data_IF_145671675091
#
_entry.id   IF_145671675091
#
_cell.length_a   1.000
_cell.length_b   1.000
_cell.length_c   1.000
_cell.angle_alpha   90.00
_cell.angle_beta   90.00
_cell.angle_gamma   90.00
#
_symmetry.space_group_name_H-M   'P 1'
#
loop_
_entity.id
_entity.type
_entity.pdbx_description
1 polymer ?
#
# COMPACT_ATOMS: atom_id res chain seq x y z
N UNK A 1 9.51 -9.14 77.44
CA UNK A 1 10.17 -9.78 76.02
C UNK A 1 9.61 -9.46 74.45
N UNK A 2 9.93 -7.99 73.89
CA UNK A 2 9.16 -7.80 72.86
C UNK A 2 9.83 -8.65 71.65
N UNK A 3 8.30 -9.10 71.06
CA UNK A 3 8.70 -9.79 70.08
C UNK A 3 8.92 -8.88 68.84
N UNK A 4 10.35 -8.82 67.84
CA UNK A 4 10.43 -8.18 66.79
C UNK A 4 9.46 -9.27 65.73
N UNK A 5 9.18 -8.28 65.03
CA UNK A 5 8.08 -8.41 63.61
C UNK A 5 8.89 -7.98 62.57
N UNK A 6 9.86 -8.66 62.38
CA UNK A 6 10.04 -8.53 60.83
C UNK A 6 9.00 -8.60 59.50
N UNK A 7 9.05 -7.49 59.04
CA UNK A 7 8.68 -7.14 57.61
C UNK A 7 8.88 -7.71 56.81
N UNK A 8 8.65 -8.57 55.91
CA UNK A 8 9.52 -8.89 54.78
C UNK A 8 8.45 -7.96 53.73
N UNK A 9 9.17 -7.33 52.94
CA UNK A 9 9.12 -6.40 51.86
C UNK A 9 9.34 -7.16 50.82
N UNK A 10 8.01 -7.59 49.88
CA UNK A 10 8.29 -8.29 48.59
C UNK A 10 8.26 -7.40 47.81
N UNK A 11 9.38 -6.35 47.18
CA UNK A 11 8.98 -6.06 45.73
C UNK A 11 8.70 -6.73 44.50
N UNK A 12 7.84 -6.65 43.85
CA UNK A 12 7.06 -6.80 42.64
C UNK A 12 8.18 -5.92 41.75
N UNK A 13 9.02 -6.71 41.22
CA UNK A 13 9.27 -5.79 39.84
C UNK A 13 8.20 -5.98 38.61
N UNK A 14 7.80 -5.36 38.54
CA UNK A 14 7.19 -5.17 36.97
C UNK A 14 7.96 -4.76 36.19
N UNK A 15 7.65 -6.00 35.38
CA UNK A 15 8.83 -6.01 33.83
C UNK A 15 7.44 -5.31 32.80
N UNK A 16 8.10 -4.07 32.50
CA UNK A 16 7.38 -3.55 31.92
C UNK A 16 7.91 -4.01 30.01
N UNK A 17 6.86 -4.47 29.42
CA UNK A 17 7.16 -5.30 28.15
C UNK A 17 6.94 -3.78 27.28
N UNK A 18 7.67 -3.37 26.78
CA UNK A 18 7.66 -2.27 25.61
C UNK A 18 7.48 -2.90 24.35
N UNK A 19 5.90 -2.77 24.20
CA UNK A 19 5.96 -3.63 22.74
C UNK A 19 6.00 -2.40 21.48
N UNK A 20 7.44 -2.52 21.11
CA UNK A 20 7.98 -1.83 19.59
C UNK A 20 6.47 -1.95 18.57
N UNK A 21 5.89 -0.56 18.29
CA UNK A 21 5.31 -0.36 17.37
C UNK A 21 5.68 -0.26 16.16
N UNK A 22 6.06 -1.25 15.07
CA UNK A 22 6.59 -0.92 14.23
C UNK A 22 5.39 -0.08 13.40
N UNK A 23 6.07 0.84 12.72
CA UNK A 23 5.28 2.33 12.08
C UNK A 23 4.61 1.00 10.64
N UNK A 24 2.92 1.67 10.72
CA UNK A 24 2.59 1.03 9.45
C UNK A 24 2.79 1.31 8.29
N UNK A 25 2.95 0.61 7.05
CA UNK A 25 3.40 1.05 5.60
C UNK A 25 2.54 2.01 5.12
N UNK A 26 3.61 3.34 4.75
CA UNK A 26 2.30 4.29 4.06
C UNK A 26 2.36 3.85 2.67
N UNK A 27 0.84 3.64 2.27
CA UNK A 27 0.52 3.02 0.92
C UNK A 27 0.20 4.29 0.15
N UNK A 28 -0.11 5.25 0.77
CA UNK A 28 -0.38 6.81 0.24
C UNK A 28 0.64 7.37 -0.17
N UNK A 29 1.87 7.54 0.75
CA UNK A 29 2.99 8.29 0.23
C UNK A 29 3.71 7.22 -0.91
N UNK A 30 3.87 6.06 -0.36
CA UNK A 30 3.91 4.95 -1.73
C UNK A 30 3.51 5.25 -2.75
N UNK A 31 1.97 5.56 -2.76
CA UNK A 31 1.37 5.96 -4.26
C UNK A 31 2.05 6.80 -4.68
N UNK A 32 2.10 8.38 -4.24
CA UNK A 32 2.34 9.38 -4.46
C UNK A 32 3.69 9.17 -5.49
N UNK A 33 4.99 8.35 -4.72
CA UNK A 33 5.79 8.64 -5.26
C UNK A 33 6.18 7.49 -6.52
N UNK A 34 5.66 6.52 -6.51
CA UNK A 34 5.77 5.22 -7.53
C UNK A 34 4.78 5.50 -8.58
N UNK A 35 3.51 5.58 -8.46
CA UNK A 35 2.06 5.48 -9.25
C UNK A 35 1.63 6.53 -9.85
N UNK A 36 1.48 7.82 -8.87
CA UNK A 36 1.01 9.09 -9.36
C UNK A 36 1.49 9.85 -10.57
N UNK A 37 2.56 9.59 -10.87
CA UNK A 37 3.48 9.88 -11.63
C UNK A 37 2.68 9.85 -13.45
N UNK A 38 2.40 8.36 -13.34
CA UNK A 38 1.46 7.53 -14.73
C UNK A 38 0.23 7.87 -14.53
N UNK A 39 -0.53 8.05 -13.34
CA UNK A 39 -1.69 7.72 -12.46
C UNK A 39 -2.58 8.80 -12.20
N UNK A 40 -2.03 9.81 -12.08
CA UNK A 40 -2.60 11.11 -11.19
C UNK A 40 -2.09 10.65 -9.73
N UNK A 41 -2.35 12.01 -9.05
CA UNK A 41 -1.86 12.27 -7.60
C UNK A 41 -3.42 11.21 -6.99
N UNK A 42 -4.86 11.78 -8.25
CA UNK A 42 -5.65 11.61 -7.25
C UNK A 42 -6.26 9.90 -7.67
N UNK A 43 -5.71 9.53 -8.72
CA UNK A 43 -6.29 8.10 -9.55
C UNK A 43 -6.77 8.47 -10.62
N UNK A 44 -7.21 9.71 -11.16
CA UNK A 44 -7.97 10.36 -12.27
C UNK A 44 -6.66 10.03 -13.84
N UNK A 45 -5.82 9.21 -13.73
CA UNK A 45 -4.74 8.85 -14.59
C UNK A 45 -4.20 10.49 -15.20
N UNK A 46 -3.28 9.98 -16.82
CA UNK A 46 -2.61 11.49 -17.01
C UNK A 46 -3.35 11.32 -18.64
N UNK A 47 -4.81 11.46 -19.02
CA UNK A 47 -5.65 11.21 -20.18
C UNK A 47 -5.06 12.53 -20.77
N UNK A 48 -4.95 13.79 -19.90
CA UNK A 48 -4.65 14.83 -20.92
C UNK A 48 -3.38 15.41 -20.91
N UNK A 49 -2.28 14.24 -20.35
CA UNK A 49 -0.97 14.56 -21.12
C UNK A 49 -0.76 14.23 -22.57
N UNK A 50 0.27 14.75 -22.83
CA UNK A 50 0.85 14.48 -24.47
C UNK A 50 2.13 13.71 -24.39
N UNK A 51 2.53 12.56 -24.80
CA UNK A 51 1.63 11.73 -24.53
C UNK A 51 0.86 11.38 -23.18
N UNK A 52 -0.34 10.89 -23.61
CA UNK A 52 -1.20 10.25 -21.89
C UNK A 52 0.08 9.35 -21.34
N UNK A 53 0.00 8.63 -20.10
CA UNK A 53 0.96 7.71 -19.42
C UNK A 53 0.14 6.62 -19.32
N UNK A 54 -0.95 6.95 -18.35
CA UNK A 54 -1.26 5.97 -17.76
C UNK A 54 -2.87 6.19 -17.28
N UNK A 55 -3.93 5.13 -18.05
CA UNK A 55 -5.39 5.05 -17.62
C UNK A 55 -5.65 6.06 -15.98
N UNK A 56 -7.24 5.71 -15.87
CA UNK A 56 -8.01 6.46 -14.27
C UNK A 56 -7.76 4.98 -13.71
N UNK A 57 -7.58 5.14 -12.28
CA UNK A 57 -7.44 3.92 -11.45
C UNK A 57 -9.20 4.53 -10.70
N UNK A 58 -9.51 5.59 -10.24
CA UNK A 58 -10.86 6.20 -9.61
C UNK A 58 -11.37 6.19 -10.45
N UNK A 59 -12.86 5.07 -10.36
CA UNK A 59 -14.16 4.82 -11.13
C UNK A 59 -13.46 3.91 -12.00
N UNK A 60 -12.37 3.51 -12.52
CA UNK A 60 -11.45 1.79 -13.39
C UNK A 60 -12.93 1.18 -13.08
N UNK A 61 -13.45 0.39 -13.99
CA UNK A 61 -14.12 -1.21 -13.33
C UNK A 61 -13.67 -2.02 -12.89
N UNK A 62 -12.12 -2.56 -13.42
CA UNK A 62 -11.24 -3.33 -13.18
C UNK A 62 -10.67 -3.18 -11.89
N UNK A 63 -10.35 -2.25 -11.46
CA UNK A 63 -10.26 -2.02 -10.26
C UNK A 63 -11.24 -2.13 -9.11
N UNK A 64 -12.50 -0.91 -9.50
CA UNK A 64 -14.08 -0.93 -8.45
C UNK A 64 -13.96 -2.73 -7.87
N UNK A 65 -14.32 -3.28 -9.66
CA UNK A 65 -14.93 -4.51 -9.38
C UNK A 65 -13.49 -5.97 -9.12
N UNK A 66 -12.57 -5.91 -9.80
CA UNK A 66 -11.58 -6.78 -9.44
C UNK A 66 -11.38 -6.93 -8.38
N UNK A 67 -10.96 -8.00 -8.14
CA UNK A 67 -10.36 -8.77 -6.71
C UNK A 67 -8.70 -7.96 -6.55
N UNK A 68 -8.57 -8.09 -5.18
CA UNK A 68 -7.27 -7.66 -4.56
C UNK A 68 -6.46 -8.60 -5.25
N UNK A 69 -6.34 -9.54 -5.22
CA UNK A 69 -5.43 -10.47 -5.86
C UNK A 69 -5.04 -10.42 -7.49
N UNK A 70 -6.38 -9.87 -8.32
CA UNK A 70 -5.84 -9.25 -9.78
C UNK A 70 -5.34 -7.96 -9.56
N UNK A 71 -5.14 -7.52 -9.07
CA UNK A 71 -4.87 -5.62 -8.76
C UNK A 71 -3.12 -5.71 -8.71
N UNK A 72 -3.13 -6.53 -7.27
CA UNK A 72 -2.13 -7.30 -6.60
C UNK A 72 -1.00 -8.08 -8.09
N UNK A 73 -1.51 -8.76 -8.95
CA UNK A 73 -0.52 -9.24 -9.99
C UNK A 73 -0.60 -8.34 -10.97
N UNK A 74 -1.33 -7.54 -11.38
CA UNK A 74 -1.21 -5.96 -12.38
C UNK A 74 0.28 -5.88 -11.63
N UNK A 75 0.19 -4.96 -10.69
CA UNK A 75 1.13 -4.65 -9.84
C UNK A 75 2.86 -5.07 -9.65
N UNK A 76 2.18 -6.24 -9.72
CA UNK A 76 3.84 -7.48 -9.92
C UNK A 76 3.90 -7.75 -10.80
N UNK A 77 3.49 -7.70 -11.90
CA UNK A 77 3.99 -8.20 -13.39
C UNK A 77 3.77 -7.45 -13.96
N UNK A 78 3.28 -6.42 -13.86
CA UNK A 78 2.56 -5.16 -14.79
C UNK A 78 1.85 -4.98 -15.96
N UNK A 79 1.72 -4.62 -16.99
CA UNK A 79 1.50 -5.09 -18.31
C UNK A 79 2.01 -4.69 -19.91
N UNK A 80 2.32 -5.55 -20.13
CA UNK A 80 2.43 -4.68 -21.46
C UNK A 80 2.00 -5.61 -23.31
N UNK A 81 2.05 -5.16 -24.14
CA UNK A 81 1.65 -5.74 -25.52
C UNK A 81 -0.20 -6.05 -25.04
N UNK A 82 -0.45 -7.27 -25.75
CA UNK A 82 -1.73 -7.55 -25.69
C UNK A 82 -2.31 -7.70 -24.68
N UNK A 83 -1.46 -8.10 -23.55
CA UNK A 83 -2.27 -7.87 -22.13
C UNK A 83 -2.34 -6.48 -21.32
N UNK A 84 -2.23 -5.43 -22.36
CA UNK A 84 -2.85 -3.84 -21.67
C UNK A 84 -4.20 -4.15 -21.85
N UNK A 85 -4.75 -3.25 -21.05
CA UNK A 85 -6.32 -3.19 -21.24
C UNK A 85 -7.01 -2.25 -22.23
N UNK A 86 -5.89 -1.00 -22.13
CA UNK A 86 -6.24 0.20 -23.32
C UNK A 86 -5.16 -0.06 -24.35
N UNK A 87 -4.75 -1.06 -25.08
CA UNK A 87 -3.84 -1.25 -25.93
C UNK A 87 -2.49 -0.29 -26.63
N UNK A 88 -3.20 0.61 -27.71
CA UNK A 88 -2.63 1.72 -28.00
C UNK A 88 -2.41 3.15 -27.52
N UNK A 89 -3.51 2.81 -26.16
CA UNK A 89 -3.45 4.41 -25.70
C UNK A 89 -2.44 5.11 -24.92
N UNK A 90 -1.64 3.98 -24.30
CA UNK A 90 -0.72 4.24 -23.10
C UNK A 90 0.26 3.48 -23.01
N UNK A 91 1.20 3.69 -22.52
CA UNK A 91 2.85 3.00 -22.59
C UNK A 91 2.71 1.76 -21.79
N UNK A 92 3.48 0.54 -21.39
CA UNK A 92 3.38 -0.36 -21.05
C UNK A 92 3.57 0.27 -18.96
N UNK A 93 2.58 -0.52 -18.75
CA UNK A 93 2.81 -0.58 -16.97
C UNK A 93 4.46 -1.31 -16.01
N UNK A 94 5.05 -0.65 -15.86
CA UNK A 94 6.58 -1.72 -15.29
C UNK A 94 6.05 -2.34 -14.36
N UNK A 95 6.82 -3.75 -14.21
CA UNK A 95 6.09 -4.98 -13.27
C UNK A 95 7.27 -3.75 -11.93
N UNK A 96 6.63 -4.02 -10.56
CA UNK A 96 6.67 -4.01 -9.09
C UNK A 96 6.96 -5.09 -8.48
N UNK A 97 8.19 -5.33 -8.61
CA UNK A 97 8.79 -6.87 -7.37
C UNK A 97 8.65 -6.71 -6.16
N UNK A 98 8.90 -7.46 -5.41
CA UNK A 98 9.02 -7.43 -3.77
C UNK A 98 9.50 -6.46 -3.12
N UNK A 99 10.65 -6.21 -3.78
CA UNK A 99 12.11 -5.38 -3.31
C UNK A 99 11.93 -3.90 -3.07
N UNK A 100 10.96 -3.50 -4.97
CA UNK A 100 9.70 -2.44 -4.77
C UNK A 100 8.84 -1.80 -4.12
N UNK A 101 7.78 -2.84 -3.67
CA UNK A 101 6.81 -2.73 -3.01
C UNK A 101 6.85 -3.99 -2.16
N UNK A 102 7.33 -3.30 -0.63
CA UNK A 102 7.48 -4.47 0.26
C UNK A 102 5.83 -4.81 0.61
N UNK A 103 5.06 -4.26 1.08
CA UNK A 103 3.54 -4.37 1.22
C UNK A 103 2.97 -3.68 -0.02
N UNK A 104 2.44 -5.21 -1.22
CA UNK A 104 1.87 -4.46 -1.65
C UNK A 104 0.18 -4.41 -1.80
N UNK A 105 -0.18 -5.60 -0.80
CA UNK A 105 -1.21 -5.56 0.08
C UNK A 105 -1.99 -4.27 0.94
N UNK A 106 -1.03 -3.28 1.80
CA UNK A 106 -1.36 -2.25 1.77
C UNK A 106 -1.96 -1.18 0.48
N UNK A 107 -0.97 -1.15 -0.86
CA UNK A 107 -0.93 -0.47 -1.93
C UNK A 107 -2.48 -0.48 -2.22
N UNK A 108 -2.53 -2.21 -2.67
CA UNK A 108 -4.08 -2.16 -3.37
C UNK A 108 -5.20 -2.54 -2.17
N UNK A 109 -4.98 -1.61 -0.82
CA UNK A 109 -6.27 -1.73 -0.25
C UNK A 109 -6.96 -0.25 -0.33
N UNK A 110 -5.25 0.39 -0.72
CA UNK A 110 -5.21 1.80 -0.68
C UNK A 110 -5.92 2.61 -1.94
N UNK A 111 -5.27 1.55 -3.42
CA UNK A 111 -6.05 2.19 -4.40
C UNK A 111 -7.73 1.73 -5.08
N UNK A 112 -8.04 0.68 -4.04
CA UNK A 112 -9.68 0.31 -3.71
C UNK A 112 -10.04 0.83 -2.70
N UNK A 113 -9.76 1.62 -2.09
CA UNK A 113 -10.20 2.24 -0.66
C UNK A 113 -10.13 3.55 -0.77
N UNK A 114 -9.15 4.33 0.11
CA UNK A 114 -9.44 5.89 -0.24
C UNK A 114 -9.05 6.38 -1.64
N UNK A 115 -7.96 6.22 -2.40
CA UNK A 115 -8.08 6.39 -3.77
C UNK A 115 -9.51 6.50 -4.45
N UNK A 116 -10.08 5.79 -4.33
CA UNK A 116 -11.98 5.90 -4.63
C UNK A 116 -12.74 7.27 -4.27
N UNK A 117 -12.40 7.52 -3.16
CA UNK A 117 -13.02 8.88 -2.06
C UNK A 117 -13.00 10.02 -3.09
#
# INVERSE_FOLDING_TARGET
MPRSLLATALFLAGATISTASFAAFDAPGYYQMRCATCHGADGQGTRASVPPLAPALKGNPFVVNGSPAAIRTVIRKGRSGQKRLYNDAYPNMPSFGAEAIPDVDAVVAYIKGDLQR
#
